data_IF_934989030117
#
_entry.id   IF_934989030117
#
_cell.length_a   1.000
_cell.length_b   1.000
_cell.length_c   1.000
_cell.angle_alpha   90.00
_cell.angle_beta   90.00
_cell.angle_gamma   90.00
#
_symmetry.space_group_name_H-M   'P 1'
#
loop_
_entity.id
_entity.type
_entity.pdbx_description
1 polymer ?
#
# COMPACT_ATOMS: atom_id res chain seq x y z
N UNK A 1 -7.78 2.73 -7.46
CA UNK A 1 -7.09 2.45 -5.67
C UNK A 1 -7.15 0.80 -5.78
N UNK A 2 -7.87 0.45 -4.91
CA UNK A 2 -7.69 -0.95 -4.71
C UNK A 2 -7.35 -2.24 -5.49
N UNK A 3 -7.60 -1.81 -6.86
CA UNK A 3 -7.22 -2.63 -8.30
C UNK A 3 -5.76 -2.37 -7.94
N UNK A 4 -5.06 -1.53 -7.86
CA UNK A 4 -3.88 -1.43 -8.41
C UNK A 4 -2.70 -1.89 -6.97
N UNK A 5 -3.47 -2.16 -5.89
CA UNK A 5 -2.49 -2.84 -4.73
C UNK A 5 -2.88 -3.91 -5.35
N UNK A 6 -4.00 -4.81 -5.56
CA UNK A 6 -4.28 -6.09 -5.41
C UNK A 6 -3.49 -6.90 -6.34
N UNK A 7 -2.55 -5.82 -7.64
CA UNK A 7 -2.06 -6.45 -8.59
C UNK A 7 -0.29 -6.39 -8.06
N UNK A 8 -0.01 -6.19 -6.80
CA UNK A 8 1.33 -6.17 -6.46
C UNK A 8 1.82 -7.66 -5.80
N UNK A 9 2.67 -8.44 -6.43
CA UNK A 9 3.34 -9.71 -5.50
C UNK A 9 3.80 -8.89 -4.02
N UNK A 10 2.83 -10.28 -3.10
CA UNK A 10 3.33 -10.03 -2.28
C UNK A 10 2.18 -9.14 -1.21
N UNK A 11 0.83 -8.22 -1.66
CA UNK A 11 -0.14 -7.69 -1.08
C UNK A 11 -1.70 -9.02 -1.19
N UNK A 12 -1.33 -8.85 0.21
CA UNK A 12 -2.50 -10.25 0.41
C UNK A 12 -3.81 -9.79 0.98
N UNK A 13 -4.17 -8.74 1.42
CA UNK A 13 -5.57 -7.67 1.49
C UNK A 13 -5.20 -6.54 1.52
N UNK A 14 -6.66 -6.17 0.78
CA UNK A 14 -6.87 -4.53 0.73
C UNK A 14 -8.39 -3.73 0.92
N UNK A 15 -8.17 -3.22 1.90
CA UNK A 15 -9.79 -2.43 2.50
C UNK A 15 -9.04 -0.98 1.91
N UNK A 16 -10.57 -0.63 1.66
CA UNK A 16 -10.44 1.01 1.06
C UNK A 16 -11.72 1.50 1.90
N UNK A 17 -11.55 2.58 2.84
CA UNK A 17 -12.73 3.62 2.87
C UNK A 17 -12.78 4.56 1.79
N UNK A 18 -13.63 4.96 0.67
CA UNK A 18 -13.69 6.01 -0.08
C UNK A 18 -13.92 7.61 0.81
N UNK A 19 -15.02 7.33 1.95
CA UNK A 19 -15.23 8.33 2.71
C UNK A 19 -14.41 8.97 3.45
N UNK A 20 -13.65 8.23 4.05
CA UNK A 20 -12.34 8.62 4.61
C UNK A 20 -11.40 8.98 3.74
N UNK A 21 -10.94 8.44 2.81
CA UNK A 21 -10.01 8.14 1.37
C UNK A 21 -8.78 7.73 2.35
N UNK A 22 -9.13 6.82 2.74
CA UNK A 22 -8.18 5.36 3.77
C UNK A 22 -7.99 4.37 3.03
N UNK A 23 -6.93 3.65 2.78
CA UNK A 23 -6.90 1.96 2.94
C UNK A 23 -6.06 1.64 4.11
N UNK A 24 -6.40 0.11 4.18
CA UNK A 24 -5.60 -0.16 5.07
C UNK A 24 -5.20 -1.49 4.10
N UNK A 25 -3.72 -2.31 4.55
CA UNK A 25 -3.52 -3.01 3.08
C UNK A 25 -2.56 -4.02 4.08
N UNK A 26 -2.53 -4.97 4.39
CA UNK A 26 -1.58 -6.26 4.44
C UNK A 26 -0.76 -6.86 3.82
N UNK A 27 0.30 -6.93 3.88
CA UNK A 27 1.72 -7.30 3.02
C UNK A 27 2.42 -7.58 3.60
N UNK A 28 3.61 -8.38 2.19
CA UNK A 28 4.89 -8.88 3.04
C UNK A 28 5.79 -8.05 2.74
N UNK A 29 6.63 -7.52 3.91
CA UNK A 29 7.29 -6.61 3.42
C UNK A 29 8.78 -7.17 3.16
N UNK A 30 8.91 -8.26 2.62
CA UNK A 30 9.59 -8.83 1.79
C UNK A 30 9.67 -8.83 0.30
N UNK A 31 8.20 -9.23 0.25
CA UNK A 31 8.41 -8.89 -1.17
C UNK A 31 7.68 -7.52 -2.08
N UNK A 32 7.39 -6.78 -1.42
CA UNK A 32 6.62 -5.51 -1.83
C UNK A 32 7.30 -4.07 -0.40
N UNK A 33 7.56 -2.92 -0.92
CA UNK A 33 7.39 -1.71 -0.33
C UNK A 33 6.48 -1.04 0.04
N UNK A 34 6.12 -0.17 1.01
CA UNK A 34 5.68 0.83 0.86
C UNK A 34 5.31 2.42 -0.37
N UNK A 35 6.67 1.96 -0.50
CA UNK A 35 6.91 3.35 -1.62
C UNK A 35 5.99 2.51 -3.09
N UNK A 36 6.47 1.28 -3.33
CA UNK A 36 5.92 0.58 -4.46
C UNK A 36 4.14 0.73 -4.52
N UNK A 37 3.80 0.38 -3.57
CA UNK A 37 2.54 0.68 -3.34
C UNK A 37 2.03 2.01 -3.65
N UNK A 38 2.53 2.99 -2.98
CA UNK A 38 2.44 4.30 -3.37
C UNK A 38 2.39 4.80 -4.81
N UNK A 39 3.55 4.67 -5.49
CA UNK A 39 3.51 4.34 -6.92
C UNK A 39 2.65 4.04 -7.56
N UNK A 40 2.07 2.42 -7.23
CA UNK A 40 1.00 2.27 -7.89
C UNK A 40 -0.49 2.94 -7.89
N UNK A 41 -0.62 3.48 -6.50
CA UNK A 41 -1.35 4.00 -6.74
C UNK A 41 -1.21 5.43 -7.36
N UNK A 42 -0.21 6.06 -7.38
CA UNK A 42 -0.18 7.59 -7.75
C UNK A 42 -0.34 7.46 -9.26
N UNK A 43 0.58 6.33 -10.04
CA UNK A 43 0.47 5.87 -11.53
C UNK A 43 -1.63 6.09 -12.11
N UNK A 44 -2.17 5.79 -10.79
CA UNK A 44 -3.70 5.63 -11.75
C UNK A 44 -4.42 6.97 -11.48
N UNK A 45 -3.48 7.98 -10.85
CA UNK A 45 -4.36 8.84 -10.39
C UNK A 45 -4.73 9.01 -9.10
N UNK A 46 -4.36 8.45 -7.87
CA UNK A 46 -4.64 8.17 -6.81
C UNK A 46 -3.23 8.61 -5.87
N UNK A 47 -2.55 9.43 -5.76
CA UNK A 47 -1.44 9.45 -5.02
C UNK A 47 -1.95 9.53 -2.89
N UNK A 48 -0.95 8.63 -2.76
CA UNK A 48 -0.90 8.74 -1.41
C UNK A 48 0.26 8.54 -0.50
N UNK A 49 0.12 8.53 0.77
CA UNK A 49 1.09 8.78 1.62
C UNK A 49 0.36 7.32 3.26
N UNK A 50 1.59 7.06 3.38
CA UNK A 50 1.90 6.06 4.71
C UNK A 50 1.23 6.90 6.36
N UNK A 51 0.29 6.77 6.13
CA UNK A 51 -0.05 7.68 8.00
C UNK A 51 0.64 6.85 9.13
N UNK A 52 1.03 5.52 8.98
CA UNK A 52 1.45 4.71 10.18
C UNK A 52 2.34 3.49 9.74
N UNK A 53 4.06 4.45 9.66
CA UNK A 53 5.10 3.14 9.47
C UNK A 53 4.86 2.12 9.23
N UNK A 54 5.49 0.84 9.00
CA UNK A 54 5.67 -0.15 9.02
C UNK A 54 6.56 -1.06 10.47
N UNK A 55 6.40 -1.70 11.10
CA UNK A 55 7.24 -1.81 12.09
C UNK A 55 8.98 -1.79 11.64
N UNK A 56 9.78 -1.48 12.62
CA UNK A 56 11.15 -1.34 12.38
C UNK A 56 11.78 -2.68 11.93
N UNK A 57 11.19 -3.68 11.66
CA UNK A 57 11.71 -4.78 11.14
C UNK A 57 11.08 -5.33 9.68
N UNK A 58 10.50 -4.62 9.38
CA UNK A 58 9.82 -4.91 8.07
C UNK A 58 10.50 -3.40 7.26
N UNK A 59 11.46 -3.87 6.85
CA UNK A 59 12.19 -3.59 5.58
C UNK A 59 12.08 -2.56 4.70
N UNK A 60 11.77 -1.45 5.32
CA UNK A 60 11.80 -0.23 4.60
C UNK A 60 13.42 0.90 4.87
N UNK A 61 13.58 0.34 4.04
CA UNK A 61 15.24 1.06 4.11
C UNK A 61 15.38 1.62 2.39
#
# INVERSE_FOLDING_TARGET
MRNSLRKLEGVEYVEVDYDSEEAIVIYLPAVVSTRAMMQATANIGFPSTVKIPPPPNASDS
#
